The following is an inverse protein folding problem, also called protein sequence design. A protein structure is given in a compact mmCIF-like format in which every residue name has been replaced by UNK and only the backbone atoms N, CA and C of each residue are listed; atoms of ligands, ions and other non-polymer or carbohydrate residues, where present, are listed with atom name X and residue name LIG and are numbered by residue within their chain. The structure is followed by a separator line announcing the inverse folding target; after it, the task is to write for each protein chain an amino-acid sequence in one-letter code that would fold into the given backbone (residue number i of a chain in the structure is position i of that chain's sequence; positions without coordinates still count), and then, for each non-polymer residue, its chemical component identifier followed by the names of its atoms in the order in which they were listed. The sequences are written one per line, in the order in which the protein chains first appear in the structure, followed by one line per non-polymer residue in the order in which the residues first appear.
data_IF_364571679500
#
_entry.id   IF_364571679500
#
_cell.length_a   1.000
_cell.length_b   1.000
_cell.length_c   1.000
_cell.angle_alpha   90.00
_cell.angle_beta   90.00
_cell.angle_gamma   90.00
#
_symmetry.space_group_name_H-M   'P 1'
#
loop_
_entity.id
_entity.type
_entity.pdbx_description
1 polymer ?
#
# COMPACT_ATOMS: atom_id res chain seq x y z
N UNK A 1 -54.11 24.55 -10.47
CA UNK A 1 -52.35 24.26 -10.15
C UNK A 1 -52.14 22.83 -8.87
N UNK A 2 -51.83 22.11 -9.03
CA UNK A 2 -51.41 20.64 -7.89
C UNK A 2 -50.18 20.70 -7.95
N UNK A 3 -49.80 20.70 -6.55
CA UNK A 3 -47.84 20.57 -6.45
C UNK A 3 -47.89 19.11 -6.60
N UNK A 4 -46.51 18.88 -7.75
CA UNK A 4 -45.86 17.43 -7.67
C UNK A 4 -45.35 17.21 -6.37
N UNK A 5 -46.09 16.15 -6.08
CA UNK A 5 -45.63 15.75 -4.63
C UNK A 5 -44.64 14.91 -4.90
N UNK A 6 -43.80 15.00 -4.31
CA UNK A 6 -42.61 13.97 -3.83
C UNK A 6 -42.93 12.97 -3.30
N UNK A 7 -42.51 11.80 -4.94
CA UNK A 7 -43.11 10.50 -4.33
C UNK A 7 -42.59 9.86 -3.01
N UNK A 8 -43.50 9.56 -2.18
CA UNK A 8 -42.25 8.82 -0.97
C UNK A 8 -41.45 8.04 -0.95
N UNK A 9 -40.23 8.09 -0.18
CA UNK A 9 -39.15 6.99 -0.45
C UNK A 9 -39.12 6.20 0.98
N UNK A 10 -39.73 6.56 1.41
CA UNK A 10 -40.26 5.50 2.94
C UNK A 10 -41.47 4.73 2.69
N UNK A 11 -40.89 3.32 3.43
CA UNK A 11 -41.95 2.86 3.91
C UNK A 11 -43.24 3.11 4.85
N UNK A 12 -42.76 3.64 4.97
CA UNK A 12 -43.97 4.54 6.12
C UNK A 12 -44.76 5.41 5.22
N UNK A 13 -44.13 6.07 4.17
CA UNK A 13 -44.70 7.10 3.68
C UNK A 13 -45.50 6.76 2.39
N UNK A 14 -44.58 4.97 1.70
CA UNK A 14 -45.79 4.79 0.89
C UNK A 14 -47.15 4.30 1.61
N UNK A 15 -47.37 3.87 3.34
CA UNK A 15 -48.45 3.46 4.30
C UNK A 15 -49.14 4.42 3.92
N UNK A 16 -48.68 5.86 4.76
CA UNK A 16 -49.22 7.06 4.73
C UNK A 16 -50.22 7.15 3.44
N UNK A 17 -49.52 7.17 1.98
CA UNK A 17 -49.67 7.30 0.99
C UNK A 17 -50.90 6.29 0.80
N UNK A 18 -50.53 5.26 0.56
CA UNK A 18 -52.18 4.31 0.65
C UNK A 18 -53.27 4.38 1.83
N UNK A 19 -53.24 4.92 2.78
CA UNK A 19 -54.43 5.15 3.52
C UNK A 19 -55.05 6.46 2.61
N UNK A 20 -54.42 7.56 1.92
CA UNK A 20 -54.93 8.43 1.25
C UNK A 20 -55.98 8.13 -0.40
N UNK A 21 -55.28 7.33 -0.65
CA UNK A 21 -55.88 6.25 -1.70
C UNK A 21 -56.72 5.69 -1.68
N UNK A 22 -56.49 4.93 -0.26
CA UNK A 22 -58.16 4.34 -0.10
C UNK A 22 -59.25 4.59 0.43
N UNK A 23 -58.56 6.08 0.94
CA UNK A 23 -60.04 7.27 1.22
C UNK A 23 -60.48 7.87 0.00
N UNK A 24 -59.97 8.02 -0.72
CA UNK A 24 -59.97 8.70 -2.13
C UNK A 24 -61.02 8.17 -3.25
N UNK A 25 -60.23 6.57 -3.46
CA UNK A 25 -60.81 5.63 -4.90
C UNK A 25 -61.96 4.43 -3.83
N UNK A 26 -62.11 4.50 -2.59
CA UNK A 26 -62.41 3.64 -2.06
C UNK A 26 -61.83 2.02 -2.24
N UNK A 27 -61.09 1.45 -2.57
CA UNK A 27 -60.29 0.44 -2.96
C UNK A 27 -59.93 -0.35 -1.82
N UNK A 28 -59.97 -1.72 -1.73
CA UNK A 28 -59.26 -2.41 -0.43
C UNK A 28 -57.78 -2.21 -0.43
N UNK A 29 -57.53 -2.03 0.81
CA UNK A 29 -56.13 -1.81 1.51
C UNK A 29 -54.58 -2.15 0.50
N UNK A 30 -55.13 -3.21 0.75
CA UNK A 30 -53.89 -3.85 0.14
C UNK A 30 -53.51 -3.62 -1.55
N UNK A 31 -54.61 -3.61 -2.18
CA UNK A 31 -54.72 -2.27 -3.64
C UNK A 31 -53.83 -1.19 -3.57
N UNK A 32 -54.32 -0.43 -2.68
CA UNK A 32 -54.31 1.08 -2.21
C UNK A 32 -52.31 0.96 -1.74
N UNK A 33 -52.47 -0.12 -1.30
CA UNK A 33 -50.67 -0.28 -1.26
C UNK A 33 -49.62 -0.51 -2.09
N UNK A 34 -50.57 -1.60 -3.11
CA UNK A 34 -49.39 -1.69 -4.33
C UNK A 34 -50.08 -0.51 -5.47
N UNK A 35 -50.56 0.24 -5.10
CA UNK A 35 -51.09 1.56 -6.39
C UNK A 35 -50.18 2.49 -5.43
N UNK A 36 -49.77 3.08 -4.33
CA UNK A 36 -49.10 3.89 -3.66
C UNK A 36 -47.62 3.55 -3.82
N UNK A 37 -47.23 2.26 -4.16
CA UNK A 37 -45.54 1.74 -3.97
C UNK A 37 -45.31 1.83 -5.59
N UNK A 38 -46.42 2.04 -6.68
CA UNK A 38 -46.53 2.58 -8.02
C UNK A 38 -46.16 3.66 -8.28
N UNK A 39 -47.36 4.59 -7.49
CA UNK A 39 -47.06 6.13 -7.64
C UNK A 39 -45.54 6.64 -6.95
N UNK A 40 -44.75 5.60 -6.56
CA UNK A 40 -43.72 5.43 -5.30
C UNK A 40 -42.36 5.27 -6.47
N UNK A 41 -42.76 4.84 -7.54
CA UNK A 41 -41.94 3.95 -8.41
C UNK A 41 -41.39 2.83 -8.17
N UNK A 42 -42.30 1.97 -7.48
CA UNK A 42 -41.76 0.45 -7.22
C UNK A 42 -42.80 -0.32 -8.16
N UNK A 43 -42.48 -1.35 -8.49
CA UNK A 43 -42.99 -2.65 -9.01
C UNK A 43 -44.57 -2.94 -8.49
N UNK A 44 -44.30 -3.32 -7.03
CA UNK A 44 -45.00 -3.59 -6.21
C UNK A 44 -44.81 -2.86 -4.09
N UNK A 45 -45.75 -3.37 -4.04
CA UNK A 45 -45.45 -2.98 -1.96
C UNK A 45 -44.28 -3.75 -1.43
N UNK A 46 -44.44 -5.32 -1.94
CA UNK A 46 -43.08 -6.05 -1.66
C UNK A 46 -42.00 -5.67 -2.12
N UNK A 47 -41.73 -5.11 -3.39
CA UNK A 47 -40.19 -4.36 -4.01
C UNK A 47 -40.06 -3.36 -3.52
N UNK A 48 -41.17 -2.80 -3.15
CA UNK A 48 -40.57 -1.33 -2.25
C UNK A 48 -40.31 -1.59 -0.46
N UNK A 49 -41.06 -2.33 -0.17
CA UNK A 49 -40.21 -2.80 0.73
C UNK A 49 -39.11 -3.70 0.72
N UNK A 50 -38.92 -4.04 -0.04
CA UNK A 50 -37.42 -4.87 -0.35
C UNK A 50 -36.38 -3.95 -0.63
N UNK A 51 -36.73 -3.17 -1.25
CA UNK A 51 -36.06 -1.90 -2.33
C UNK A 51 -35.69 -1.23 -1.20
N UNK A 52 -36.51 -0.47 0.05
CA UNK A 52 -36.24 0.46 1.30
C UNK A 52 -35.33 -0.26 2.11
N UNK A 53 -36.07 -1.67 2.82
CA UNK A 53 -35.30 -2.26 3.42
C UNK A 53 -33.77 -2.50 3.25
N UNK A 54 -33.36 -3.14 2.01
CA UNK A 54 -32.52 -3.16 1.79
C UNK A 54 -31.71 -1.89 1.38
N UNK A 55 -31.89 -0.56 0.99
CA UNK A 55 -31.78 0.82 1.38
C UNK A 55 -31.36 1.37 2.44
N UNK A 56 -32.31 0.84 3.41
CA UNK A 56 -32.40 1.05 4.66
C UNK A 56 -31.08 0.40 5.53
N UNK A 57 -29.67 0.84 5.47
CA UNK A 57 -28.90 0.22 6.88
C UNK A 57 -28.24 -0.94 6.94
N UNK A 58 -27.52 -1.46 5.72
CA UNK A 58 -26.68 -2.69 6.16
C UNK A 58 -25.29 -1.76 6.36
N UNK A 59 -24.81 -1.53 7.57
CA UNK A 59 -23.57 -0.83 7.65
C UNK A 59 -22.61 -2.21 8.20
N UNK A 60 -21.77 -1.95 7.79
CA UNK A 60 -20.46 -2.88 7.80
C UNK A 60 -19.54 -2.52 8.69
N UNK A 61 -19.73 -2.84 9.93
CA UNK A 61 -18.08 -2.75 11.04
C UNK A 61 -17.03 -3.31 10.41
N UNK A 62 -15.81 -2.78 9.53
CA UNK A 62 -14.77 -2.99 9.48
C UNK A 62 -13.33 -2.42 10.71
N UNK A 63 -12.96 -3.23 10.93
CA UNK A 63 -11.73 -2.82 12.43
C UNK A 63 -10.30 -2.37 11.47
N UNK A 64 -9.67 -1.19 12.18
CA UNK A 64 -8.21 -1.21 11.64
C UNK A 64 -7.73 -0.95 12.96
N UNK A 65 -6.38 -1.86 12.37
CA UNK A 65 -5.75 -1.69 13.89
C UNK A 65 -3.99 -1.87 13.36
N UNK A 66 -3.27 -0.80 14.22
CA UNK A 66 -2.11 -0.26 14.12
C UNK A 66 -1.64 -0.60 15.41
N UNK A 67 -0.27 -1.20 15.57
CA UNK A 67 0.72 -1.50 16.95
C UNK A 67 1.66 -0.36 16.20
N UNK A 68 2.58 0.19 17.83
CA UNK A 68 3.27 0.86 17.81
C UNK A 68 4.05 1.02 19.03
N UNK A 69 5.67 1.72 18.64
CA UNK A 69 6.74 1.44 19.43
C UNK A 69 7.95 2.30 19.34
N UNK A 70 7.69 3.28 20.33
CA UNK A 70 8.21 4.70 20.79
C UNK A 70 9.46 4.20 21.55
N UNK A 71 10.45 3.52 21.00
CA UNK A 71 11.54 3.17 21.27
C UNK A 71 12.76 4.42 21.58
N UNK A 72 12.66 5.61 21.46
CA UNK A 72 13.77 6.73 20.93
C UNK A 72 13.36 7.92 21.96
N UNK A 73 11.79 7.87 22.56
CA UNK A 73 11.52 8.84 24.14
C UNK A 73 12.16 8.75 24.87
N UNK A 74 12.49 9.46 25.96
CA UNK A 74 12.92 9.03 27.06
C UNK A 74 12.20 8.10 27.95
N UNK A 75 10.97 7.54 27.55
CA UNK A 75 10.19 6.78 28.42
C UNK A 75 9.95 6.40 27.54
N UNK A 76 10.79 5.02 27.06
CA UNK A 76 10.11 3.90 25.88
C UNK A 76 9.05 3.72 26.16
N UNK A 77 8.28 3.44 25.52
CA UNK A 77 6.53 2.62 25.22
C UNK A 77 5.88 2.24 24.07
N UNK A 78 5.28 1.27 24.07
CA UNK A 78 4.22 0.87 23.25
C UNK A 78 2.82 0.56 23.26
N UNK A 79 2.12 0.26 22.36
CA UNK A 79 1.07 -0.28 22.62
C UNK A 79 0.24 -0.62 21.11
N UNK A 80 -0.92 -0.33 21.14
CA UNK A 80 -2.05 -0.81 19.91
C UNK A 80 -3.51 0.11 20.08
N UNK A 81 -3.07 0.47 18.84
CA UNK A 81 -4.85 1.15 18.68
C UNK A 81 -5.42 0.33 17.84
N UNK A 82 -6.83 0.38 17.92
CA UNK A 82 -7.98 -0.17 16.81
C UNK A 82 -9.14 0.97 17.09
N UNK A 83 -9.52 0.98 15.56
CA UNK A 83 -10.66 1.84 15.00
C UNK A 83 -11.81 1.32 14.74
N UNK A 84 -12.86 1.50 14.76
CA UNK A 84 -14.22 1.07 13.99
C UNK A 84 -14.45 1.86 12.78
N UNK A 85 -14.81 1.44 11.66
CA UNK A 85 -15.10 2.04 10.14
C UNK A 85 -16.67 1.42 9.70
N UNK A 86 -16.96 2.81 9.44
CA UNK A 86 -18.73 2.17 9.16
C UNK A 86 -18.74 2.32 7.55
N UNK A 87 -18.93 1.05 6.81
CA UNK A 87 -18.98 0.70 5.84
C UNK A 87 -20.49 0.54 5.17
N UNK A 88 -20.39 0.60 4.09
CA UNK A 88 -22.00 -0.01 3.44
C UNK A 88 -21.88 -0.95 2.46
N UNK A 89 -20.90 -1.62 2.63
CA UNK A 89 -20.26 -2.88 1.88
C UNK A 89 -19.35 -3.81 2.56
N UNK A 90 -19.24 -4.95 2.65
CA UNK A 90 -18.14 -5.89 3.67
C UNK A 90 -16.58 -5.80 3.44
N UNK A 91 -16.04 -5.29 3.97
CA UNK A 91 -14.85 -5.09 4.21
C UNK A 91 -14.10 -5.88 3.00
N UNK A 92 -14.37 -7.47 2.92
CA UNK A 92 -13.72 -8.24 2.19
C UNK A 92 -14.05 -8.11 0.82
N UNK A 93 -15.28 -7.71 0.46
CA UNK A 93 -15.66 -7.02 -0.85
C UNK A 93 -14.88 -6.34 -1.59
N UNK A 94 -14.44 -5.08 -0.57
CA UNK A 94 -13.93 -3.90 -0.88
C UNK A 94 -12.47 -3.70 -1.31
N UNK A 95 -12.16 -4.79 -0.28
CA UNK A 95 -10.84 -5.18 -0.70
C UNK A 95 -10.58 -6.34 -1.25
N UNK A 96 -11.50 -7.08 -2.40
CA UNK A 96 -11.27 -8.77 -2.99
C UNK A 96 -10.20 -8.82 -3.58
N UNK A 97 -9.31 -7.89 -4.20
CA UNK A 97 -8.08 -8.27 -4.33
C UNK A 97 -6.80 -7.57 -3.58
N UNK A 98 -7.04 -7.84 -2.27
CA UNK A 98 -6.62 -7.01 -1.25
C UNK A 98 -6.14 -5.87 -0.58
N UNK A 99 -5.02 -5.15 -0.07
CA UNK A 99 -5.24 -4.00 0.56
C UNK A 99 -4.30 -2.80 -0.54
N UNK A 100 -4.16 -3.75 -1.37
CA UNK A 100 -3.42 -2.69 -2.36
C UNK A 100 -4.78 -1.89 -3.14
N UNK A 101 -5.63 -2.39 -3.54
CA UNK A 101 -6.92 -1.70 -4.21
C UNK A 101 -6.98 -0.03 -3.27
N UNK A 102 -6.89 -0.35 -2.02
CA UNK A 102 -6.56 1.29 -1.11
C UNK A 102 -5.43 2.03 -1.33
N UNK A 103 -4.53 1.74 -2.17
CA UNK A 103 -3.66 2.86 -2.83
C UNK A 103 -2.21 2.84 -1.91
N UNK A 104 -1.42 4.28 -1.81
CA UNK A 104 -0.31 4.21 -0.42
C UNK A 104 -0.61 3.58 1.17
N UNK A 105 -2.27 4.09 1.14
CA UNK A 105 -2.46 4.10 2.56
C UNK A 105 -2.75 3.25 3.51
N UNK A 106 -3.54 2.04 2.38
CA UNK A 106 -3.34 0.76 2.16
C UNK A 106 -2.75 -0.51 2.75
N UNK A 107 -1.19 0.04 1.82
CA UNK A 107 -0.05 -0.61 1.01
C UNK A 107 0.65 -1.19 2.47
N UNK A 108 0.85 -1.46 3.71
CA UNK A 108 1.38 -1.68 4.31
C UNK A 108 0.33 -2.09 5.25
N UNK A 109 -0.90 -2.22 5.08
CA UNK A 109 -1.78 -3.16 5.92
C UNK A 109 -1.95 -4.81 5.15
N UNK A 110 -2.76 -5.78 5.72
CA UNK A 110 -2.84 -7.03 5.54
C UNK A 110 -4.13 -7.14 6.02
N UNK A 111 -5.38 -7.95 5.21
CA UNK A 111 -6.71 -8.33 5.62
C UNK A 111 -6.32 -9.54 6.99
N UNK A 112 -6.48 -9.46 7.98
CA UNK A 112 -6.68 -10.45 9.35
C UNK A 112 -7.69 -10.92 9.19
N UNK A 113 -8.85 -10.48 9.58
CA UNK A 113 -9.88 -11.26 9.15
C UNK A 113 -11.31 -10.26 8.12
N UNK A 114 -11.88 -11.24 7.98
CA UNK A 114 -12.99 -10.35 6.99
C UNK A 114 -13.51 -8.95 7.07
N UNK A 115 -13.55 -8.82 8.28
CA UNK A 115 -13.60 -7.17 8.78
C UNK A 115 -12.76 -6.57 9.41
N UNK A 116 -11.45 -7.49 9.55
CA UNK A 116 -10.60 -6.80 9.91
C UNK A 116 -8.84 -6.62 9.15
N UNK A 117 -8.41 -5.43 8.68
CA UNK A 117 -7.33 -4.87 8.40
C UNK A 117 -5.92 -4.89 9.63
N UNK A 118 -5.00 -4.78 9.89
CA UNK A 118 -3.65 -4.95 10.41
C UNK A 118 -2.40 -4.24 9.84
N UNK A 119 -1.57 -3.27 10.22
CA UNK A 119 -0.83 -2.77 9.62
C UNK A 119 0.30 -3.65 10.21
N UNK A 120 0.94 -3.87 9.31
CA UNK A 120 2.14 -5.41 9.42
C UNK A 120 3.58 -4.79 10.28
N UNK A 121 3.85 -3.70 9.86
CA UNK A 121 5.00 -3.29 11.04
C UNK A 121 4.36 -1.95 11.88
N UNK A 122 4.44 -2.14 12.91
CA UNK A 122 5.04 -0.90 13.73
C UNK A 122 4.83 0.49 13.33
N UNK A 123 4.06 1.50 13.61
CA UNK A 123 4.60 2.61 13.90
C UNK A 123 5.76 3.01 14.69
N UNK A 124 6.27 4.12 14.48
CA UNK A 124 7.34 4.82 15.48
C UNK A 124 7.27 5.40 16.42
N UNK A 125 5.72 5.97 16.74
CA UNK A 125 5.00 6.70 17.75
C UNK A 125 3.78 6.61 18.11
N UNK A 126 3.05 6.52 18.96
CA UNK A 126 1.81 6.83 19.29
C UNK A 126 1.11 7.94 18.24
N UNK A 127 1.50 8.86 17.69
CA UNK A 127 1.24 9.96 17.11
C UNK A 127 1.39 9.61 15.28
N UNK A 128 2.23 8.83 15.10
CA UNK A 128 2.25 8.31 13.95
C UNK A 128 1.05 6.88 13.85
N UNK A 129 0.74 6.10 14.35
CA UNK A 129 -0.02 5.17 14.48
C UNK A 129 -0.96 5.44 14.46
N UNK A 130 -1.35 6.71 15.51
CA UNK A 130 -3.22 7.66 15.16
C UNK A 130 -3.18 8.20 13.41
N UNK A 131 -2.13 8.79 12.57
CA UNK A 131 -1.73 9.16 11.17
C UNK A 131 -2.18 7.86 10.24
N UNK A 132 -1.38 7.30 10.96
CA UNK A 132 -1.97 5.45 10.43
C UNK A 132 -3.50 5.15 9.93
N UNK A 133 -3.81 5.13 11.40
CA UNK A 133 -4.99 4.73 11.15
C UNK A 133 -6.45 6.01 10.80
N UNK A 134 -6.05 7.21 10.86
CA UNK A 134 -6.55 8.56 10.07
C UNK A 134 -6.67 8.16 8.63
N UNK A 135 -5.68 7.96 7.85
CA UNK A 135 -5.40 8.06 6.44
C UNK A 135 -6.16 6.19 5.72
N UNK A 136 -5.48 5.10 6.98
CA UNK A 136 -6.21 3.93 6.59
C UNK A 136 -7.92 3.98 6.41
N UNK A 137 -8.41 4.90 7.58
CA UNK A 137 -10.00 4.46 7.71
C UNK A 137 -10.14 5.75 6.51
N UNK A 138 -10.18 6.75 6.30
CA UNK A 138 -10.70 8.06 5.17
C UNK A 138 -10.34 6.98 4.31
N UNK A 139 -8.99 6.20 3.26
CA UNK A 139 -9.09 5.58 2.80
C UNK A 139 -9.97 4.39 2.14
N UNK A 140 -10.54 3.79 3.34
CA UNK A 140 -11.75 2.73 3.28
C UNK A 140 -12.43 3.65 2.86
N UNK A 141 -13.36 4.45 3.48
CA UNK A 141 -14.36 5.46 3.69
C UNK A 141 -14.61 6.22 2.19
N UNK A 142 -13.42 6.83 1.34
CA UNK A 142 -13.33 6.91 0.38
C UNK A 142 -13.66 5.85 -0.80
N UNK A 143 -12.51 4.83 -1.11
CA UNK A 143 -13.12 3.20 -1.60
C UNK A 143 -14.73 2.85 -1.56
N UNK A 144 -15.26 2.69 -0.70
CA UNK A 144 -16.80 3.25 0.34
C UNK A 144 -17.40 3.25 -0.74
N UNK A 145 -17.46 4.88 -0.89
CA UNK A 145 -18.35 5.93 -1.06
C UNK A 145 -18.19 6.22 -2.94
N UNK A 146 -16.94 5.80 -3.27
CA UNK A 146 -16.67 5.58 -4.36
C UNK A 146 -16.76 4.59 -5.60
N UNK A 147 -16.13 3.84 -5.11
CA UNK A 147 -16.03 2.54 -5.83
C UNK A 147 -14.89 2.64 -6.55
N UNK A 148 -14.12 3.95 -6.25
CA UNK A 148 -12.61 3.70 -7.00
C UNK A 148 -11.44 2.74 -6.47
N UNK A 149 -11.01 2.52 -7.24
CA UNK A 149 -9.83 1.41 -6.77
C UNK A 149 -8.32 2.62 -7.50
N UNK A 150 -7.28 2.03 -6.58
CA UNK A 150 -5.63 2.03 -6.79
C UNK A 150 -5.95 2.22 -8.10
N UNK A 151 -5.10 2.91 -8.97
CA UNK A 151 -4.51 2.93 -10.48
C UNK A 151 -3.64 1.28 -10.60
N UNK A 152 -4.28 0.24 -11.74
CA UNK A 152 -3.42 -0.98 -11.96
C UNK A 152 -3.65 -1.16 -13.62
N UNK A 153 -4.16 -0.07 -14.38
CA UNK A 153 -3.43 -0.43 -15.75
C UNK A 153 -2.76 0.43 -16.13
N UNK A 154 -1.83 -0.47 -17.15
CA UNK A 154 -0.26 -0.06 -17.39
C UNK A 154 -0.72 1.56 -18.17
N UNK A 155 -1.72 1.57 -19.10
CA UNK A 155 -2.24 2.60 -19.83
C UNK A 155 -1.94 3.93 -19.13
N UNK A 156 -3.17 3.63 -18.19
CA UNK A 156 -3.32 4.94 -16.86
C UNK A 156 -1.92 5.38 -16.27
N UNK A 157 -1.51 4.48 -15.82
CA UNK A 157 0.09 4.47 -15.03
C UNK A 157 1.43 5.43 -15.74
N UNK A 158 1.11 5.08 -17.47
CA UNK A 158 2.06 5.41 -18.39
C UNK A 158 1.68 7.25 -18.31
N UNK A 159 0.28 7.41 -18.52
CA UNK A 159 -0.14 8.72 -18.72
C UNK A 159 0.17 9.66 -16.83
N UNK A 160 -0.61 8.92 -15.77
CA UNK A 160 -0.11 9.97 -14.78
C UNK A 160 1.63 9.85 -14.45
N UNK A 161 2.53 8.87 -15.03
CA UNK A 161 3.72 8.91 -14.83
C UNK A 161 4.07 10.31 -16.08
N UNK A 162 3.55 10.32 -16.83
CA UNK A 162 3.70 11.46 -18.09
C UNK A 162 3.77 13.10 -17.48
N UNK A 163 2.36 13.03 -16.34
CA UNK A 163 2.00 13.97 -16.10
C UNK A 163 2.92 14.51 -14.76
N UNK A 164 4.31 14.24 -14.81
CA UNK A 164 5.53 14.20 -13.49
C UNK A 164 5.65 15.83 -13.10
N UNK A 165 4.90 16.93 -13.81
CA UNK A 165 5.11 18.30 -12.69
C UNK A 165 3.57 19.04 -13.20
N UNK A 166 2.72 18.67 -12.98
CA UNK A 166 1.30 19.39 -12.29
C UNK A 166 2.10 20.25 -10.85
N UNK A 167 1.70 21.77 -11.63
CA UNK A 167 2.39 22.66 -10.90
C UNK A 167 1.91 22.93 -9.00
N UNK A 168 2.68 22.71 -8.15
CA UNK A 168 2.59 23.01 -6.85
C UNK A 168 1.32 21.82 -6.41
N UNK A 169 2.02 20.33 -7.40
CA UNK A 169 0.98 19.05 -6.87
C UNK A 169 2.02 18.49 -5.87
N UNK A 170 1.39 17.85 -4.66
CA UNK A 170 1.74 17.24 -3.71
C UNK A 170 0.91 16.16 -2.74
N UNK A 171 1.71 14.78 -2.15
CA UNK A 171 0.78 13.80 -2.20
C UNK A 171 -0.10 13.42 -3.52
N UNK A 172 0.34 13.74 -4.67
CA UNK A 172 -0.27 12.60 -5.77
C UNK A 172 -0.70 11.52 -5.56
N UNK A 173 -2.07 10.87 -5.36
CA UNK A 173 -2.48 9.24 -5.56
C UNK A 173 -3.53 9.26 -6.83
N UNK A 174 -3.20 8.09 -7.66
CA UNK A 174 -3.51 7.79 -8.57
C UNK A 174 -5.15 6.48 -8.15
N UNK A 175 -6.17 7.16 -8.54
CA UNK A 175 -7.21 6.04 -8.72
C UNK A 175 -7.87 5.80 -9.50
N UNK A 176 -8.48 4.57 -10.02
CA UNK A 176 -9.05 4.30 -11.40
C UNK A 176 -10.48 3.88 -11.29
N UNK A 177 -11.57 4.05 -11.81
CA UNK A 177 -13.24 3.49 -12.15
C UNK A 177 -13.19 2.30 -12.54
N UNK A 178 -13.03 0.77 -11.71
CA UNK A 178 -12.78 -0.20 -12.35
C UNK A 178 -14.00 -0.86 -13.89
N UNK A 179 -15.03 0.00 -13.95
CA UNK A 179 -15.97 -0.04 -14.85
C UNK A 179 -15.55 0.53 -15.89
N UNK A 180 -15.55 1.76 -15.54
CA UNK A 180 -15.39 2.86 -17.20
C UNK A 180 -14.07 2.54 -17.52
N UNK A 181 -13.08 2.28 -16.70
CA UNK A 181 -11.31 2.50 -17.26
C UNK A 181 -11.14 4.07 -16.83
N UNK A 182 -11.74 4.60 -16.29
CA UNK A 182 -11.22 6.25 -16.30
C UNK A 182 -10.81 6.76 -15.26
N UNK A 183 -10.02 7.31 -15.17
CA UNK A 183 -9.02 7.64 -13.97
C UNK A 183 -8.87 8.94 -12.90
N UNK A 184 -8.52 9.23 -12.11
CA UNK A 184 -8.94 10.50 -11.68
C UNK A 184 -7.59 10.18 -10.32
N UNK A 185 -6.55 11.30 -10.24
CA UNK A 185 -5.57 11.92 -9.43
C UNK A 185 -6.10 12.92 -8.13
N UNK A 186 -5.53 12.06 -7.34
CA UNK A 186 -5.99 13.01 -6.16
C UNK A 186 -4.75 13.87 -5.50
N UNK A 187 -5.25 15.32 -5.57
CA UNK A 187 -3.33 15.85 -5.37
C UNK A 187 -3.87 16.34 -3.81
N UNK A 188 -2.91 16.03 -3.00
CA UNK A 188 -3.54 17.23 -1.55
C UNK A 188 -2.00 17.42 -0.65
N UNK A 189 -1.79 19.07 -1.36
CA UNK A 189 -1.05 19.75 -1.15
C UNK A 189 -1.88 20.24 0.21
N UNK A 190 -0.52 20.50 1.13
CA UNK A 190 -0.93 21.04 2.46
C UNK A 190 -1.42 23.05 1.87
N UNK A 191 -2.00 23.55 3.16
CA UNK A 191 -2.54 24.66 2.41
C UNK A 191 -1.32 25.65 2.17
N UNK A 192 -1.54 26.52 1.38
CA UNK A 192 -0.20 27.35 0.93
C UNK A 192 -1.40 28.01 -0.64
N UNK A 193 -1.47 29.02 -0.87
CA UNK A 193 -1.35 29.84 -1.80
C UNK A 193 -0.83 29.39 -3.26
N UNK A 194 -1.63 29.22 -4.12
CA UNK A 194 -1.71 28.06 -5.25
C UNK A 194 -1.21 29.36 -6.55
N UNK A 195 -0.59 28.95 -7.15
CA UNK A 195 -0.23 30.13 -8.51
C UNK A 195 -1.58 30.09 -9.26
N UNK A 196 -1.34 31.14 -10.13
CA UNK A 196 -2.85 31.09 -11.32
C UNK A 196 -2.31 30.09 -12.34
N UNK A 197 -1.48 30.14 -12.86
CA UNK A 197 -0.83 29.38 -13.67
C UNK A 197 -1.00 27.43 -14.05
N UNK A 198 -1.19 27.13 -12.37
CA UNK A 198 -2.22 25.46 -12.23
C UNK A 198 -2.98 25.38 -13.21
N UNK A 199 -3.95 26.32 -13.14
CA UNK A 199 -5.43 26.63 -14.34
C UNK A 199 -5.11 26.54 -15.27
N UNK A 200 -4.07 26.67 -16.05
CA UNK A 200 -3.59 26.96 -17.43
C UNK A 200 -2.86 26.08 -17.74
N UNK A 201 -2.34 25.24 -17.03
CA UNK A 201 -1.46 24.24 -17.44
C UNK A 201 -2.34 22.41 -17.05
N UNK A 202 -3.66 22.74 -16.46
CA UNK A 202 -4.24 21.79 -16.43
C UNK A 202 -5.26 22.18 -17.80
N UNK A 203 -5.37 22.82 -17.88
CA UNK A 203 -6.47 23.28 -19.21
C UNK A 203 -5.60 22.83 -20.42
N UNK A 204 -4.37 23.07 -20.08
CA UNK A 204 -3.30 22.77 -21.63
C UNK A 204 -3.39 21.36 -21.68
N UNK A 205 -3.59 20.54 -20.65
CA UNK A 205 -3.15 19.21 -20.65
C UNK A 205 -4.36 18.58 -20.72
N UNK A 206 -5.57 19.21 -21.12
CA UNK A 206 -6.72 18.20 -21.07
C UNK A 206 -7.50 17.97 -20.35
N UNK A 207 -7.25 18.61 -18.45
CA UNK A 207 -7.37 18.22 -17.32
C UNK A 207 -8.07 19.08 -16.62
N UNK A 208 -9.26 19.07 -15.64
CA UNK A 208 -9.95 19.46 -15.19
C UNK A 208 -9.74 19.29 -13.69
N UNK A 209 -10.09 20.00 -12.77
CA UNK A 209 -9.84 19.72 -11.14
C UNK A 209 -11.03 20.12 -10.60
N UNK A 210 -11.43 19.64 -9.57
CA UNK A 210 -12.58 20.09 -8.24
C UNK A 210 -12.11 20.21 -7.10
N UNK A 211 -12.29 21.12 -6.08
CA UNK A 211 -11.99 20.91 -4.68
C UNK A 211 -13.07 20.76 -4.19
N UNK A 212 -13.58 19.24 -3.61
CA UNK A 212 -14.72 19.12 -2.67
C UNK A 212 -14.60 19.88 -1.35
N UNK A 213 -16.10 19.71 -0.61
CA UNK A 213 -15.96 20.03 0.84
C UNK A 213 -15.75 19.28 1.61
N UNK A 214 -14.96 17.94 0.96
CA UNK A 214 -14.60 17.10 1.85
C UNK A 214 -12.84 17.01 2.15
N UNK A 215 -12.20 16.72 3.36
CA UNK A 215 -11.03 16.94 3.93
C UNK A 215 -9.82 16.07 3.20
N UNK A 216 -10.19 15.25 2.34
CA UNK A 216 -9.14 14.17 1.98
C UNK A 216 -8.79 12.82 2.51
N UNK A 217 -8.07 12.34 2.64
CA UNK A 217 -7.23 11.46 3.20
C UNK A 217 -5.81 11.48 3.57
N UNK A 218 -4.70 12.50 3.05
CA UNK A 218 -3.76 12.50 3.48
C UNK A 218 -3.62 12.84 4.70
N UNK A 219 -4.15 14.93 5.17
CA UNK A 219 -4.03 15.48 6.05
C UNK A 219 -5.37 15.99 6.42
N UNK A 220 -6.27 15.86 6.62
CA UNK A 220 -7.14 16.01 6.82
C UNK A 220 -7.44 17.31 7.71
N UNK A 221 -7.87 18.49 6.84
CA UNK A 221 -8.07 20.29 7.56
C UNK A 221 -6.85 20.65 7.79
N UNK A 222 -5.44 20.19 6.98
CA UNK A 222 -4.36 20.79 7.02
C UNK A 222 -3.42 20.49 5.23
N UNK A 223 -4.25 20.01 4.94
CA UNK A 223 -4.00 19.95 2.96
C UNK A 223 -5.44 19.93 2.07
N UNK A 224 -5.30 20.54 1.24
CA UNK A 224 -6.94 20.77 0.39
C UNK A 224 -6.81 19.68 -0.74
N UNK A 225 -7.83 18.74 -0.84
CA UNK A 225 -7.92 17.55 -1.83
C UNK A 225 -8.40 18.46 -3.25
N UNK A 226 -7.77 17.78 -4.08
CA UNK A 226 -7.75 18.42 -5.67
C UNK A 226 -8.12 17.12 -6.08
N UNK A 227 -9.49 16.70 -6.97
CA UNK A 227 -9.69 15.74 -7.78
C UNK A 227 -9.22 16.47 -9.00
N UNK A 228 -8.85 15.41 -9.84
CA UNK A 228 -7.96 15.71 -10.89
C UNK A 228 -8.32 14.28 -12.14
N UNK A 229 -9.14 14.99 -12.87
CA UNK A 229 -9.21 13.77 -14.42
C UNK A 229 -9.57 14.35 -16.04
N UNK A 230 -9.46 13.90 -16.81
CA UNK A 230 -9.73 14.68 -18.04
C UNK A 230 -11.09 14.46 -18.13
N UNK A 231 -11.88 13.46 -17.53
CA UNK A 231 -13.31 12.92 -17.36
C UNK A 231 -14.14 14.25 -16.30
N UNK A 232 -15.14 15.44 -16.50
CA UNK A 232 -15.63 16.04 -15.63
C UNK A 232 -16.83 15.13 -15.16
N UNK A 233 -17.34 14.03 -15.78
CA UNK A 233 -18.85 13.42 -15.44
C UNK A 233 -18.05 12.64 -13.80
N UNK A 234 -17.23 11.83 -14.21
CA UNK A 234 -16.15 11.56 -13.08
C UNK A 234 -15.82 12.10 -12.00
N UNK A 235 -15.41 13.40 -12.33
CA UNK A 235 -15.15 14.69 -10.80
C UNK A 235 -16.68 14.81 -10.30
N UNK A 236 -17.71 15.18 -11.07
CA UNK A 236 -19.03 15.51 -10.45
C UNK A 236 -19.38 14.30 -9.94
N UNK A 237 -19.12 13.57 -10.18
CA UNK A 237 -19.94 12.05 -9.47
C UNK A 237 -19.51 12.06 -8.34
N UNK A 238 -17.39 11.97 -8.66
CA UNK A 238 -16.86 11.63 -7.12
C UNK A 238 -16.73 12.65 -6.07
N UNK A 239 -16.83 14.05 -6.48
CA UNK A 239 -17.19 15.17 -5.89
C UNK A 239 -18.27 14.88 -4.64
N UNK A 240 -19.71 14.75 -5.53
CA UNK A 240 -20.49 14.44 -4.13
C UNK A 240 -20.62 13.43 -4.17
N UNK A 241 -19.91 12.17 -4.27
CA UNK A 241 -19.80 11.51 -3.36
C UNK A 241 -18.88 11.31 -1.96
N UNK A 242 -18.04 11.91 -2.22
CA UNK A 242 -16.74 11.98 -1.14
C UNK A 242 -17.16 13.44 -0.14
N UNK A 243 -18.08 14.24 -0.68
CA UNK A 243 -19.11 15.61 -0.23
C UNK A 243 -19.74 14.62 1.26
N UNK A 244 -20.46 13.56 0.58
CA UNK A 244 -21.33 12.51 1.60
C UNK A 244 -21.08 11.77 2.66
N UNK A 245 -19.57 11.99 2.75
CA UNK A 245 -18.81 10.87 3.72
C UNK A 245 -19.30 12.07 5.00
N UNK A 246 -19.43 11.47 6.09
CA UNK A 246 -20.04 12.49 7.24
C UNK A 246 -18.83 12.51 7.71
N UNK A 247 -18.55 14.12 8.50
CA UNK A 247 -17.98 14.81 9.02
C UNK A 247 -17.10 13.46 10.29
N UNK A 248 -18.43 13.16 11.09
CA UNK A 248 -18.07 12.41 11.87
C UNK A 248 -17.74 10.82 11.48
N UNK A 249 -16.74 11.44 10.41
CA UNK A 249 -16.02 9.92 10.17
C UNK A 249 -14.27 9.83 10.36
N UNK A 250 -14.23 11.32 11.29
CA UNK A 250 -12.87 11.48 11.29
C UNK A 250 -13.48 10.18 12.60
N UNK A 251 -11.96 9.16 12.71
CA UNK A 251 -11.99 8.41 13.81
C UNK A 251 -12.40 8.80 15.17
N UNK A 252 -13.96 8.21 15.55
CA UNK A 252 -14.69 8.91 16.73
C UNK A 252 -14.63 8.34 17.99
N UNK A 253 -13.30 7.79 18.51
CA UNK A 253 -13.13 7.18 19.56
C UNK A 253 -11.53 7.59 19.76
N UNK A 254 -11.16 7.88 20.52
CA UNK A 254 -9.33 7.85 21.61
C UNK A 254 -9.26 6.04 20.77
N UNK A 255 -8.79 5.85 20.27
CA UNK A 255 -8.16 4.51 19.66
C UNK A 255 -8.14 3.74 20.77
N UNK A 256 -8.67 2.93 21.16
CA UNK A 256 -8.89 2.04 22.39
C UNK A 256 -7.01 1.36 22.53
N UNK A 257 -6.66 2.35 23.32
CA UNK A 257 -5.10 2.09 24.03
C UNK A 257 -5.08 0.68 24.42
N UNK A 258 -4.58 -0.34 23.98
CA UNK A 258 -4.07 -1.74 24.90
C UNK A 258 -2.59 -1.81 24.58
N UNK A 259 -2.43 -2.89 25.69
CA UNK A 259 -1.03 -3.45 25.98
C UNK A 259 -0.29 -3.90 24.41
N UNK A 260 0.77 -3.88 24.39
CA UNK A 260 1.54 -4.30 22.26
C UNK A 260 1.20 -5.62 22.51
N UNK A 261 1.45 -6.57 23.36
CA UNK A 261 1.22 -7.93 23.33
C UNK A 261 -0.02 -8.48 23.10
N UNK A 262 -1.62 -7.28 23.16
CA UNK A 262 -2.21 -7.56 23.29
C UNK A 262 -3.18 -7.94 21.81
N UNK A 263 -3.57 -8.76 21.82
CA UNK A 263 -4.14 -9.06 20.40
C UNK A 263 -5.61 -8.85 20.34
N UNK A 264 -5.96 -7.92 18.92
CA UNK A 264 -7.21 -7.29 18.70
C UNK A 264 -8.37 -8.90 18.50
N UNK A 265 -9.28 -9.31 18.10
CA UNK A 265 -9.75 -10.15 17.75
C UNK A 265 -11.39 -9.76 17.26
N UNK A 266 -11.31 -9.33 16.10
CA UNK A 266 -12.46 -8.88 15.53
C UNK A 266 -13.57 -10.32 15.45
N UNK A 267 -14.88 -9.57 15.35
CA UNK A 267 -16.41 -10.35 15.54
C UNK A 267 -16.04 -11.39 13.70
N UNK A 268 -16.28 -11.36 13.34
CA UNK A 268 -15.49 -12.50 11.86
C UNK A 268 -14.31 -13.45 12.31
N UNK A 269 -13.09 -13.06 12.69
CA UNK A 269 -12.28 -13.97 13.54
C UNK A 269 -12.94 -14.45 14.40
N UNK A 270 -13.29 -14.47 15.64
CA UNK A 270 -14.24 -15.20 16.71
C UNK A 270 -15.01 -16.05 15.76
N UNK A 271 -16.30 -15.55 15.20
CA UNK A 271 -17.18 -16.30 14.53
C UNK A 271 -16.81 -17.23 13.77
N UNK A 272 -15.13 -17.39 12.94
CA UNK A 272 -14.35 -18.35 12.17
C UNK A 272 -13.87 -19.32 12.47
N UNK A 273 -14.04 -18.97 14.24
CA UNK A 273 -13.43 -20.08 15.07
C UNK A 273 -11.95 -20.68 15.13
N UNK A 274 -11.07 -19.77 14.35
CA UNK A 274 -9.56 -20.21 13.51
C UNK A 274 -9.19 -19.49 14.40
N UNK A 275 -8.04 -19.72 15.31
CA UNK A 275 -6.79 -19.26 15.70
C UNK A 275 -5.79 -17.64 14.81
N UNK A 276 -5.76 -16.64 15.75
CA UNK A 276 -5.51 -16.22 15.10
C UNK A 276 -4.05 -15.75 14.51
N UNK A 277 -3.45 -15.90 13.55
CA UNK A 277 -1.94 -16.09 13.38
C UNK A 277 -1.24 -14.72 14.29
N UNK A 278 -0.31 -15.24 15.00
CA UNK A 278 0.72 -14.89 15.28
C UNK A 278 1.61 -13.40 14.64
N UNK A 279 1.44 -12.41 14.75
CA UNK A 279 2.31 -11.05 14.04
C UNK A 279 3.79 -11.74 13.79
N UNK A 280 4.70 -11.97 12.57
CA UNK A 280 5.75 -12.15 12.82
C UNK A 280 6.52 -11.06 12.85
N UNK A 281 7.38 -11.53 14.63
CA UNK A 281 8.44 -10.74 15.31
C UNK A 281 10.06 -11.28 14.30
N UNK A 282 10.58 -9.86 14.59
CA UNK A 282 11.98 -10.17 14.48
C UNK A 282 12.45 -11.67 14.97
N UNK A 283 13.28 -12.11 14.44
CA UNK A 283 14.37 -13.34 14.84
C UNK A 283 15.40 -12.94 15.48
N UNK A 284 15.59 -13.28 16.66
CA UNK A 284 17.02 -13.06 17.24
C UNK A 284 17.72 -14.41 17.17
N UNK A 285 19.46 -14.39 17.02
CA UNK A 285 20.17 -15.65 17.36
C UNK A 285 20.96 -16.47 16.28
N UNK A 286 21.57 -17.74 16.06
CA UNK A 286 21.96 -18.22 15.44
C UNK A 286 21.16 -19.76 15.12
N UNK A 287 20.90 -20.39 13.87
CA UNK A 287 20.10 -20.99 13.53
C UNK A 287 21.22 -21.92 12.10
N UNK A 288 21.67 -22.74 12.33
CA UNK A 288 22.52 -23.52 10.91
C UNK A 288 23.49 -22.72 10.68
N UNK A 289 24.59 -22.14 11.49
CA UNK A 289 25.60 -21.51 10.81
C UNK A 289 24.73 -19.62 10.28
N UNK A 290 24.03 -19.58 10.97
CA UNK A 290 23.21 -18.16 9.97
C UNK A 290 22.91 -17.64 11.01
N UNK A 291 23.41 -16.47 11.50
CA UNK A 291 22.80 -15.72 12.16
C UNK A 291 21.99 -14.49 11.83
N UNK A 292 20.89 -14.21 12.19
CA UNK A 292 19.45 -13.49 12.04
C UNK A 292 20.01 -12.31 12.06
N UNK A 293 19.61 -11.15 11.65
CA UNK A 293 19.47 -10.11 11.20
C UNK A 293 18.88 -9.12 10.91
N UNK A 294 18.36 -7.47 11.56
CA UNK A 294 17.20 -6.65 10.58
C UNK A 294 15.91 -7.45 11.17
N UNK A 295 15.42 -7.15 9.88
CA UNK A 295 13.43 -7.49 10.08
C UNK A 295 12.94 -6.06 11.35
N UNK A 296 11.67 -6.49 11.33
CA UNK A 296 10.85 -5.70 12.31
C UNK A 296 9.80 -6.51 12.32
N UNK A 297 8.79 -5.92 13.45
CA UNK A 297 7.25 -6.73 12.90
C UNK A 297 7.03 -6.56 11.78
N UNK A 298 6.21 -7.90 11.47
CA UNK A 298 5.64 -7.66 10.01
C UNK A 298 6.92 -7.84 8.48
N UNK A 299 8.10 -7.97 9.68
CA UNK A 299 9.50 -7.67 8.16
C UNK A 299 10.51 -9.16 8.55
N UNK A 300 10.08 -9.82 7.92
CA UNK A 300 11.22 -11.35 7.67
C UNK A 300 12.74 -10.89 8.24
N UNK A 301 13.36 -11.43 8.91
CA UNK A 301 14.44 -10.80 9.54
C UNK A 301 15.67 -11.56 8.17
N UNK A 302 16.55 -10.96 8.41
CA UNK A 302 17.43 -11.46 6.90
C UNK A 302 18.55 -12.12 7.97
N UNK A 303 18.83 -13.13 7.14
CA UNK A 303 20.08 -13.86 7.68
C UNK A 303 21.60 -13.86 6.80
N UNK A 304 22.58 -13.89 7.75
CA UNK A 304 24.04 -13.48 7.29
C UNK A 304 25.07 -15.12 7.79
N UNK A 305 26.07 -15.01 7.53
CA UNK A 305 26.56 -16.18 8.12
C UNK A 305 27.37 -15.75 9.56
N UNK A 306 26.99 -16.36 10.42
CA UNK A 306 26.99 -16.60 11.93
C UNK A 306 28.62 -15.98 12.36
N UNK A 307 29.54 -16.72 11.74
CA UNK A 307 31.01 -16.46 11.66
C UNK A 307 31.50 -14.98 10.56
N UNK A 308 31.77 -14.10 10.67
CA UNK A 308 32.16 -12.55 10.00
C UNK A 308 33.27 -13.19 9.37
N UNK A 309 33.63 -12.65 7.90
CA UNK A 309 34.62 -12.55 6.97
C UNK A 309 35.50 -11.23 8.04
N UNK A 310 37.07 -11.68 7.30
CA UNK A 310 37.64 -10.72 7.85
C UNK A 310 37.76 -9.14 6.85
N UNK A 311 37.70 -8.18 6.99
CA UNK A 311 37.54 -6.94 6.56
C UNK A 311 38.68 -6.85 5.41
N UNK A 312 39.81 -7.61 5.65
CA UNK A 312 40.35 -8.53 4.41
C UNK A 312 40.31 -8.85 3.31
N UNK A 313 39.09 -9.76 3.54
CA UNK A 313 38.53 -10.32 2.19
C UNK A 313 37.64 -9.54 1.85
N UNK A 314 37.08 -9.01 3.02
CA UNK A 314 35.49 -7.80 2.12
C UNK A 314 36.49 -7.15 1.33
N UNK A 315 37.66 -6.49 1.81
CA UNK A 315 37.99 -5.35 0.73
C UNK A 315 39.26 -6.00 -0.34
N UNK A 316 38.92 -7.49 -0.31
CA UNK A 316 39.93 -8.04 -1.30
C UNK A 316 38.72 -8.32 -2.62
N UNK A 317 37.26 -8.96 -2.20
CA UNK A 317 36.00 -9.59 -2.94
C UNK A 317 34.97 -8.41 -3.72
N UNK A 318 35.35 -7.38 -2.83
CA UNK A 318 34.50 -6.28 -2.69
C UNK A 318 35.00 -5.26 -4.50
N UNK A 319 36.20 -4.92 -4.49
CA UNK A 319 36.69 -4.05 -5.62
C UNK A 319 36.48 -4.75 -7.25
N UNK A 320 36.53 -6.12 -6.79
CA UNK A 320 35.77 -7.12 -7.91
C UNK A 320 34.87 -7.45 -8.30
N UNK A 321 33.77 -7.51 -7.29
CA UNK A 321 32.72 -7.30 -7.61
C UNK A 321 32.23 -5.76 -8.24
N UNK A 322 32.94 -5.00 -7.82
CA UNK A 322 32.59 -3.65 -7.82
C UNK A 322 33.03 -3.02 -9.71
N UNK A 323 33.90 -3.72 -9.86
CA UNK A 323 34.51 -3.81 -11.02
C UNK A 323 33.80 -4.83 -12.41
N UNK A 324 33.05 -6.31 -11.75
CA UNK A 324 32.42 -6.86 -12.28
C UNK A 324 30.88 -6.36 -12.67
N UNK A 325 30.47 -5.43 -11.92
CA UNK A 325 29.08 -4.86 -12.21
C UNK A 325 29.35 -3.67 -12.88
N UNK A 326 30.88 -2.99 -13.37
CA UNK A 326 30.78 -1.66 -14.09
C UNK A 326 31.55 -2.48 -16.11
N UNK A 327 31.22 -4.37 -15.65
CA UNK A 327 32.04 -4.56 -16.78
C UNK A 327 30.83 -4.85 -17.90
N UNK A 328 30.76 -4.60 -19.14
CA UNK A 328 30.05 -3.89 -20.45
C UNK A 328 30.00 -5.27 -21.19
N UNK A 329 28.19 -5.22 -21.89
CA UNK A 329 27.39 -6.13 -22.55
C UNK A 329 28.85 -6.98 -23.93
N UNK A 330 29.51 -5.86 -24.21
CA UNK A 330 29.99 -5.92 -25.60
C UNK A 330 31.42 -7.07 -25.16
N UNK A 331 32.39 -6.01 -24.41
CA UNK A 331 33.62 -6.49 -24.29
C UNK A 331 33.79 -7.51 -23.60
N UNK A 332 33.28 -7.19 -22.56
CA UNK A 332 33.36 -8.27 -21.04
C UNK A 332 32.02 -9.32 -21.32
N UNK A 333 31.21 -9.39 -21.70
CA UNK A 333 30.35 -10.53 -21.85
C UNK A 333 29.13 -10.47 -21.02
N UNK A 334 29.09 -9.15 -20.00
CA UNK A 334 27.97 -9.26 -18.56
C UNK A 334 26.52 -8.54 -19.11
N UNK A 335 25.87 -9.72 -19.29
CA UNK A 335 24.78 -9.27 -19.51
C UNK A 335 23.91 -8.33 -18.51
N UNK A 336 22.64 -7.88 -18.48
CA UNK A 336 21.95 -7.23 -17.44
C UNK A 336 21.78 -8.42 -16.47
N UNK A 337 21.20 -9.75 -16.95
CA UNK A 337 20.81 -10.75 -15.73
C UNK A 337 22.41 -11.20 -15.05
N UNK A 338 23.16 -10.94 -15.94
CA UNK A 338 24.28 -11.14 -15.08
C UNK A 338 24.56 -10.13 -14.28
N UNK A 339 24.51 -9.32 -14.77
CA UNK A 339 25.24 -8.06 -13.55
C UNK A 339 23.97 -7.64 -12.50
N UNK A 340 22.77 -8.12 -12.60
CA UNK A 340 21.74 -8.13 -11.29
C UNK A 340 22.01 -9.20 -10.61
N UNK A 341 22.21 -10.64 -11.17
CA UNK A 341 23.04 -11.37 -9.96
C UNK A 341 24.17 -11.27 -9.05
N UNK A 342 25.27 -10.40 -9.98
CA UNK A 342 26.57 -9.85 -9.33
C UNK A 342 26.28 -8.55 -8.35
N UNK A 343 25.24 -8.12 -8.56
CA UNK A 343 24.97 -6.67 -7.67
C UNK A 343 24.26 -7.28 -6.80
N UNK A 344 23.40 -8.21 -6.45
CA UNK A 344 22.50 -8.61 -5.74
C UNK A 344 24.04 -9.07 -4.51
N UNK A 345 24.68 -9.93 -5.16
CA UNK A 345 25.78 -10.20 -4.14
C UNK A 345 26.65 -9.03 -3.93
N UNK A 346 26.73 -8.31 -4.49
CA UNK A 346 27.47 -7.18 -3.87
C UNK A 346 26.92 -6.35 -3.00
N UNK A 347 25.80 -6.39 -2.91
CA UNK A 347 25.05 -5.26 -1.87
C UNK A 347 24.68 -6.10 -0.69
N UNK A 348 24.75 -7.44 -1.32
CA UNK A 348 24.38 -8.54 0.17
C UNK A 348 25.90 -8.33 1.32
N UNK A 349 26.99 -8.48 0.32
CA UNK A 349 28.53 -8.81 1.20
C UNK A 349 28.51 -7.25 2.01
N UNK A 350 28.27 -5.98 1.80
CA UNK A 350 28.04 -4.82 2.26
C UNK A 350 27.57 -4.75 3.22
N UNK A 351 26.12 -4.83 2.73
CA UNK A 351 25.33 -5.13 4.17
C UNK A 351 25.98 -6.22 5.30
N UNK A 352 26.40 -7.36 4.88
CA UNK A 352 26.71 -8.03 5.74
C UNK A 352 27.88 -7.26 6.37
N UNK A 353 29.30 -6.72 5.67
CA UNK A 353 30.15 -6.15 6.18
C UNK A 353 29.80 -5.08 7.25
N UNK A 354 29.05 -4.12 6.98
CA UNK A 354 28.88 -3.32 8.02
C UNK A 354 28.25 -3.94 9.61
N UNK A 355 27.19 -5.03 9.61
CA UNK A 355 27.02 -5.60 10.48
C UNK A 355 27.68 -6.65 11.22
N UNK A 356 29.19 -6.87 10.64
CA UNK A 356 29.88 -8.04 11.08
C UNK A 356 31.25 -6.99 11.52
N UNK A 357 31.10 -5.80 11.14
CA UNK A 357 32.93 -4.86 11.70
C UNK A 357 31.52 -3.54 11.94
N UNK A 358 31.23 -3.30 13.30
CA UNK A 358 30.40 -2.12 14.17
C UNK A 358 31.91 -1.50 14.20
N UNK A 359 31.79 0.04 13.48
CA UNK A 359 32.81 0.63 14.38
C UNK A 359 34.07 0.59 13.80
N UNK A 360 34.53 -0.79 13.01
CA UNK A 360 35.67 -1.03 12.01
C UNK A 360 35.68 -0.47 10.61
N UNK A 361 34.79 0.13 10.41
CA UNK A 361 35.02 0.42 8.49
C UNK A 361 35.50 2.18 8.77
N UNK A 362 36.50 2.36 8.47
CA UNK A 362 36.63 3.91 8.48
C UNK A 362 36.21 4.82 6.97
N UNK A 363 36.22 5.39 7.26
CA UNK A 363 35.44 6.46 5.81
C UNK A 363 36.16 5.63 4.23
N UNK A 364 37.69 6.01 4.93
CA UNK A 364 39.20 5.47 4.16
C UNK A 364 38.56 3.68 3.61
N UNK A 365 38.03 2.93 4.25
CA UNK A 365 37.90 1.30 3.76
C UNK A 365 36.23 1.59 3.69
N UNK A 366 35.67 2.24 3.55
CA UNK A 366 34.21 2.44 3.09
C UNK A 366 34.25 2.81 1.87
N UNK A 367 35.05 3.81 1.36
CA UNK A 367 35.53 3.79 -0.29
C UNK A 367 36.53 3.22 -1.12
N UNK A 368 36.50 1.71 -0.63
CA UNK A 368 37.17 0.89 -1.23
C UNK A 368 36.59 -0.63 -0.64
N UNK A 369 35.73 -0.67 -0.45
CA UNK A 369 34.88 -1.47 0.50
C UNK A 369 34.00 -2.59 -0.97
N UNK A 370 32.81 -1.91 -1.22
CA UNK A 370 31.95 -2.56 -2.81
C UNK A 370 31.60 -1.36 -3.75
N UNK A 371 31.62 -0.26 -3.01
CA UNK A 371 31.29 1.21 -4.00
C UNK A 371 32.64 1.90 -4.10
N UNK A 372 33.64 1.84 -4.89
CA UNK A 372 34.58 2.53 -4.89
C UNK A 372 34.50 3.84 -5.87
N UNK A 373 35.72 4.47 -6.11
CA UNK A 373 35.33 5.10 -6.96
C UNK A 373 35.38 4.68 -8.66
N UNK A 374 34.81 4.91 -10.07
CA UNK A 374 34.54 5.17 -10.98
C UNK A 374 35.88 3.99 -11.57
N UNK A 375 35.37 2.41 -11.83
CA UNK A 375 36.56 2.01 -12.79
C UNK A 375 36.21 1.39 -13.71
N UNK A 376 36.92 1.17 -14.90
CA UNK A 376 36.61 0.36 -16.19
C UNK A 376 36.34 -1.14 -15.80
N UNK A 377 35.69 -1.40 -16.58
CA UNK A 377 35.23 -2.99 -16.19
C UNK A 377 36.53 -3.89 -16.73
N UNK A 378 36.03 -5.24 -16.75
CA UNK A 378 36.99 -6.45 -17.85
C UNK A 378 36.85 -6.50 -18.95
N UNK A 379 38.39 -6.24 -19.56
CA UNK A 379 38.36 -6.56 -21.15
C UNK A 379 37.66 -7.45 -21.85
N UNK A 380 37.45 -8.62 -21.28
CA UNK A 380 37.35 -9.74 -22.24
C UNK A 380 36.35 -10.64 -21.25
N UNK A 381 35.30 -11.60 -21.70
CA UNK A 381 34.63 -12.72 -21.13
C UNK A 381 35.32 -13.43 -20.39
N UNK A 382 36.62 -14.30 -20.69
CA UNK A 382 37.90 -14.93 -20.02
C UNK A 382 38.37 -14.00 -18.71
N UNK A 383 38.60 -12.75 -18.70
CA UNK A 383 39.26 -12.27 -17.64
C UNK A 383 37.79 -12.39 -16.72
N UNK A 384 36.39 -12.08 -16.94
CA UNK A 384 35.03 -11.39 -16.27
C UNK A 384 35.01 -12.77 -15.67
N UNK A 385 34.93 -14.21 -16.49
CA UNK A 385 34.88 -15.69 -15.94
C UNK A 385 35.86 -15.69 -14.75
N UNK A 386 37.45 -15.63 -14.66
CA UNK A 386 38.48 -15.47 -13.54
C UNK A 386 38.10 -14.81 -12.45
N UNK A 387 37.46 -13.72 -12.60
CA UNK A 387 37.10 -12.70 -11.55
C UNK A 387 35.58 -13.23 -10.76
N UNK A 388 34.81 -13.74 -11.65
CA UNK A 388 33.91 -14.62 -10.75
C UNK A 388 33.99 -15.63 -10.28
N UNK A 389 35.08 -16.01 -10.40
CA UNK A 389 35.74 -17.71 -10.04
C UNK A 389 37.03 -16.99 -8.24
N UNK A 390 37.35 -15.93 -8.91
CA UNK A 390 38.07 -15.49 -8.04
C UNK A 390 36.99 -14.81 -6.44
N UNK A 391 35.85 -14.04 -6.95
CA UNK A 391 34.81 -14.03 -6.00
C UNK A 391 34.39 -15.01 -5.46
N UNK A 392 34.14 -16.37 -6.40
CA UNK A 392 33.76 -17.56 -5.78
C UNK A 392 34.50 -18.12 -4.22
N UNK A 393 35.77 -18.05 -4.54
CA UNK A 393 36.72 -18.76 -3.76
C UNK A 393 37.05 -17.80 -2.85
N UNK A 394 37.26 -16.43 -2.62
CA UNK A 394 37.07 -15.54 -1.47
C UNK A 394 35.81 -15.50 -0.25
N UNK A 395 34.97 -15.65 -1.45
CA UNK A 395 33.42 -15.92 -0.97
C UNK A 395 33.65 -17.53 0.19
N UNK A 396 33.68 -18.66 -0.35
CA UNK A 396 34.44 -20.15 0.32
C UNK A 396 35.03 -19.80 1.30
N UNK A 397 36.48 -19.06 1.45
CA UNK A 397 37.06 -18.47 2.27
C UNK A 397 36.92 -18.27 3.43
N UNK A 398 35.86 -16.99 3.02
CA UNK A 398 35.45 -16.27 4.09
C UNK A 398 34.46 -16.34 5.39
N UNK A 399 33.70 -17.60 4.71
CA UNK A 399 32.71 -18.07 5.44
C UNK A 399 32.63 -19.47 5.13
N UNK A 400 32.08 -19.97 6.71
CA UNK A 400 31.81 -21.15 7.01
C UNK A 400 30.09 -21.40 5.91
N UNK A 401 29.85 -23.17 6.03
CA UNK A 401 28.99 -23.58 5.35
C UNK A 401 27.90 -23.23 6.26
N UNK A 402 26.84 -22.19 5.08
CA UNK A 402 25.08 -21.94 5.87
C UNK A 402 24.43 -21.65 4.61
N UNK A 403 22.83 -21.66 4.78
CA UNK A 403 22.52 -21.49 3.98
C UNK A 403 22.08 -19.92 3.22
N UNK A 404 22.84 -18.85 3.74
CA UNK A 404 23.26 -17.75 3.55
C UNK A 404 24.36 -17.51 2.54
N UNK A 405 25.18 -18.27 2.64
CA UNK A 405 26.50 -18.81 1.86
C UNK A 405 25.95 -19.22 0.30
N UNK A 406 25.31 -19.97 1.03
CA UNK A 406 25.12 -20.71 0.04
C UNK A 406 24.33 -20.01 -1.46
N UNK A 407 23.49 -19.24 -0.59
CA UNK A 407 22.49 -18.76 -1.68
C UNK A 407 23.28 -17.43 -2.63
N UNK A 408 24.82 -17.14 -2.01
CA UNK A 408 25.31 -15.50 -2.80
C UNK A 408 26.14 -16.90 -3.81
N UNK A 409 26.29 -18.24 -3.39
CA UNK A 409 27.47 -18.85 -4.32
C UNK A 409 26.35 -19.26 -5.63
N UNK A 410 25.25 -19.79 -4.99
CA UNK A 410 24.21 -20.29 -6.41
C UNK A 410 24.26 -18.89 -7.36
N UNK A 411 24.02 -17.53 -7.02
CA UNK A 411 24.03 -16.69 -7.80
C UNK A 411 25.45 -16.19 -8.96
N UNK A 412 26.70 -16.41 -8.00
CA UNK A 412 28.03 -16.62 -8.56
C UNK A 412 27.96 -17.38 -9.40
N UNK A 413 27.70 -18.33 -8.96
CA UNK A 413 27.61 -20.17 -10.06
C UNK A 413 27.07 -19.80 -11.25
N UNK A 414 25.52 -19.50 -11.38
CA UNK A 414 24.79 -19.16 -12.01
C UNK A 414 24.95 -17.99 -13.13
N UNK A 415 25.82 -16.81 -12.93
CA UNK A 415 26.22 -15.40 -13.53
C UNK A 415 27.61 -16.18 -14.40
N UNK A 416 28.51 -17.44 -13.85
CA UNK A 416 29.20 -17.86 -14.24
C UNK A 416 28.79 -19.06 -15.55
N UNK A 417 27.93 -19.88 -15.29
CA UNK A 417 27.41 -20.44 -16.01
C UNK A 417 26.80 -19.42 -17.50
N UNK A 418 26.13 -18.72 -16.86
CA UNK A 418 25.82 -17.91 -18.39
C UNK A 418 26.84 -17.10 -19.19
N UNK A 419 28.03 -16.87 -18.92
CA UNK A 419 28.85 -16.26 -19.19
C UNK A 419 29.87 -17.23 -19.93
N UNK A 420 30.19 -18.75 -19.34
CA UNK A 420 30.66 -19.33 -20.30
C UNK A 420 29.53 -20.40 -21.69
N UNK A 421 28.48 -20.05 -21.24
CA UNK A 421 27.91 -20.37 -22.69
C UNK A 421 28.10 -19.43 -23.69
N UNK A 422 28.65 -18.15 -23.77
CA UNK A 422 28.33 -16.95 -24.62
C UNK A 422 30.31 -17.08 -25.00
N UNK A 423 31.01 -17.66 -23.88
CA UNK A 423 32.30 -18.03 -24.61
C UNK A 423 32.59 -19.24 -25.04
N UNK A 424 31.50 -20.22 -25.19
CA UNK A 424 32.06 -21.40 -25.95
C UNK A 424 30.72 -21.41 -27.25
N UNK A 425 30.14 -20.20 -27.77
CA UNK A 425 29.66 -19.92 -29.26
C UNK A 425 31.03 -18.29 -29.94
#
# INVERSE_FOLDING_TARGET
MVTLATPPSTIDGIKRLAKAIKRESGIAHHAALEEAARKAGFQNFLHATRAITRGSDQSYTAYVTVYWNDLRSEAPSSGRYTVEVQLTRPLSELLADGPKVGGAYLRNFRLEAPDHIEMRTDASSPVSAMQYLDQASFALLFINSTGLVRVFRKENIEVMNGLERIPFADHMTGWEDPQSGDWLLLDEPYISPKPGFRKEWLQENGLHQVAPQWQGIYYPGNAVPYLISPSQALLSRIQAQVESIPDCSFPMGIPQALEYDSRFISPARAASGKPRRSRMLPTSGVSNGALAYGGAPGVRSKWRPARSMSLELHTTIGPILHKLCNSSVRTAGVTTRVYDRLNQVRSRLEDWAFMEHPGGITAEVDAKLYYGPPVDGYATPQDTLKAIEAARDVLLKGYEECKPRALLLAKIESAAADLRKKVSR
#
